data_IF_470877892932
#
_entry.id   IF_470877892932
#
_cell.length_a   1.000
_cell.length_b   1.000
_cell.length_c   1.000
_cell.angle_alpha   90.00
_cell.angle_beta   90.00
_cell.angle_gamma   90.00
#
_symmetry.space_group_name_H-M   'P 1'
#
loop_
_entity.id
_entity.type
_entity.pdbx_description
1 polymer ?
#
# COMPACT_ATOMS: atom_id res chain seq x y z
N UNK A 1 5.30 -49.49 -79.87
CA UNK A 1 4.40 -48.85 -79.64
C UNK A 1 3.89 -49.57 -77.95
N UNK A 2 3.12 -47.77 -77.35
CA UNK A 2 2.40 -48.31 -76.08
C UNK A 2 3.69 -48.44 -74.62
N UNK A 3 3.49 -47.47 -74.15
CA UNK A 3 2.75 -46.53 -73.63
C UNK A 3 3.04 -45.68 -72.09
N UNK A 4 3.24 -44.44 -72.62
CA UNK A 4 4.15 -43.73 -71.82
C UNK A 4 2.61 -43.00 -70.26
N UNK A 5 2.84 -43.58 -69.09
CA UNK A 5 2.02 -43.83 -68.26
C UNK A 5 1.98 -42.13 -67.62
N UNK A 6 1.31 -41.29 -67.93
CA UNK A 6 1.01 -39.88 -67.47
C UNK A 6 0.25 -40.29 -66.39
N UNK A 7 0.97 -40.44 -64.99
CA UNK A 7 0.50 -39.87 -63.57
C UNK A 7 -0.46 -38.45 -63.75
N UNK A 8 -1.86 -38.89 -63.42
CA UNK A 8 -2.55 -37.45 -63.27
C UNK A 8 -2.48 -37.29 -62.06
N UNK A 9 -2.46 -35.99 -61.95
CA UNK A 9 -1.90 -34.94 -60.12
C UNK A 9 -1.22 -35.51 -59.17
N UNK A 10 0.11 -34.49 -59.15
CA UNK A 10 1.04 -34.19 -58.25
C UNK A 10 -0.13 -33.18 -57.32
N UNK A 11 -1.29 -33.54 -57.05
CA UNK A 11 -1.45 -32.51 -56.05
C UNK A 11 -1.10 -32.50 -54.47
N UNK A 12 -0.34 -31.41 -54.19
CA UNK A 12 -0.33 -31.73 -52.60
C UNK A 12 -1.07 -31.78 -51.37
N UNK A 13 -0.73 -33.52 -50.90
CA UNK A 13 -1.77 -34.09 -49.78
C UNK A 13 -2.67 -33.04 -48.97
N UNK A 14 -3.17 -32.94 -48.56
CA UNK A 14 -4.35 -32.46 -48.06
C UNK A 14 -3.46 -32.13 -46.53
N UNK A 15 -2.82 -33.08 -45.89
CA UNK A 15 -2.14 -33.64 -44.85
C UNK A 15 -0.53 -32.41 -45.16
N UNK A 16 -0.38 -32.38 -45.90
CA UNK A 16 0.82 -31.71 -46.15
C UNK A 16 0.12 -30.04 -46.12
N UNK A 17 -0.48 -29.59 -46.83
CA UNK A 17 -1.36 -28.49 -47.08
C UNK A 17 -1.60 -27.88 -45.73
N UNK A 18 -2.69 -28.47 -44.47
CA UNK A 18 -2.62 -28.55 -43.05
C UNK A 18 -1.40 -28.29 -42.40
N UNK A 19 -0.30 -29.10 -42.60
CA UNK A 19 0.76 -29.08 -41.78
C UNK A 19 1.46 -27.72 -42.23
N UNK A 20 1.68 -27.11 -43.40
CA UNK A 20 1.98 -25.69 -44.00
C UNK A 20 1.32 -24.79 -43.48
N UNK A 21 -0.22 -24.86 -42.99
CA UNK A 21 -1.14 -23.74 -42.84
C UNK A 21 -0.74 -23.31 -41.22
N UNK A 22 -0.45 -24.72 -40.52
CA UNK A 22 -0.47 -24.87 -38.97
C UNK A 22 0.68 -24.21 -38.63
N UNK A 23 1.47 -24.64 -39.24
CA UNK A 23 3.28 -24.03 -39.15
C UNK A 23 2.95 -22.56 -39.39
N UNK A 24 2.98 -21.59 -40.42
CA UNK A 24 2.76 -20.53 -40.44
C UNK A 24 1.80 -20.19 -39.87
N UNK A 25 0.84 -20.33 -39.27
CA UNK A 25 -0.28 -19.97 -37.99
C UNK A 25 0.81 -19.65 -36.88
N UNK A 26 1.59 -20.46 -36.29
CA UNK A 26 2.07 -20.60 -35.10
C UNK A 26 3.08 -20.17 -35.32
N UNK A 27 3.81 -19.85 -35.93
CA UNK A 27 4.78 -18.80 -36.58
C UNK A 27 4.23 -17.44 -36.39
N UNK A 28 3.48 -17.25 -36.64
CA UNK A 28 2.16 -15.42 -36.72
C UNK A 28 2.27 -15.54 -35.69
N UNK A 29 1.36 -16.58 -34.82
CA UNK A 29 1.01 -16.57 -33.21
C UNK A 29 2.34 -16.45 -32.72
N UNK A 30 3.45 -17.06 -32.91
CA UNK A 30 4.70 -16.79 -31.97
C UNK A 30 5.58 -15.72 -32.29
N UNK A 31 4.91 -14.63 -33.44
CA UNK A 31 5.24 -13.00 -32.97
C UNK A 31 4.11 -12.63 -32.59
N UNK A 32 3.06 -12.57 -33.15
CA UNK A 32 2.02 -11.75 -32.55
C UNK A 32 1.67 -11.86 -30.98
N UNK A 33 2.11 -12.75 -30.39
CA UNK A 33 2.15 -13.30 -28.87
C UNK A 33 2.87 -12.04 -28.07
N UNK A 34 4.06 -11.80 -28.28
CA UNK A 34 5.05 -10.87 -27.76
C UNK A 34 4.48 -9.57 -27.83
N UNK A 35 3.74 -9.36 -29.11
CA UNK A 35 3.44 -8.05 -29.60
C UNK A 35 2.08 -7.65 -28.71
N UNK A 36 1.31 -8.51 -28.53
CA UNK A 36 0.16 -8.32 -27.71
C UNK A 36 0.63 -8.40 -26.08
N UNK A 37 1.30 -9.10 -25.73
CA UNK A 37 1.85 -8.94 -23.80
C UNK A 37 2.66 -7.46 -24.15
N UNK A 38 3.17 -7.27 -24.86
CA UNK A 38 3.96 -6.07 -24.94
C UNK A 38 2.56 -4.66 -24.61
N UNK A 39 1.53 -4.83 -25.82
CA UNK A 39 0.51 -4.05 -26.03
C UNK A 39 -0.36 -3.70 -24.56
N UNK A 40 -0.86 -4.99 -24.14
CA UNK A 40 -1.18 -5.08 -22.90
C UNK A 40 -0.85 -4.51 -21.78
N UNK A 41 0.55 -4.65 -22.42
CA UNK A 41 1.62 -3.94 -20.85
C UNK A 41 1.84 -2.58 -20.78
N UNK A 42 1.57 -2.07 -22.31
CA UNK A 42 2.11 -0.73 -22.33
C UNK A 42 0.55 0.18 -22.20
N UNK A 43 -0.45 -0.16 -22.43
CA UNK A 43 -1.80 -0.22 -21.89
C UNK A 43 -2.11 0.20 -20.59
N UNK A 44 -1.26 -0.31 -19.70
CA UNK A 44 -1.44 -0.63 -18.22
C UNK A 44 -0.94 0.33 -16.98
N UNK A 45 0.36 1.67 -17.82
CA UNK A 45 0.89 2.13 -16.71
C UNK A 45 -0.17 3.37 -16.81
N UNK A 46 -1.04 4.00 -16.71
CA UNK A 46 -1.46 4.74 -16.64
C UNK A 46 -2.49 4.67 -15.28
N UNK A 47 -3.27 3.34 -15.50
CA UNK A 47 -3.68 2.59 -14.46
C UNK A 47 -3.30 2.03 -13.35
N UNK A 48 -1.65 1.45 -13.03
CA UNK A 48 -1.06 1.19 -12.63
C UNK A 48 -0.94 2.38 -11.41
N UNK A 49 -0.31 3.64 -12.52
CA UNK A 49 -0.24 4.79 -11.56
C UNK A 49 -1.65 5.17 -10.45
N UNK A 50 -2.61 5.23 -11.21
CA UNK A 50 -3.99 5.33 -10.12
C UNK A 50 -4.15 4.65 -9.01
N UNK A 51 -3.64 3.40 -9.12
CA UNK A 51 -3.98 2.30 -8.41
C UNK A 51 -2.43 2.39 -7.56
N UNK A 52 -1.57 2.86 -7.51
CA UNK A 52 -0.48 3.62 -6.54
C UNK A 52 -0.75 4.85 -5.88
N UNK A 53 -1.51 5.48 -6.95
CA UNK A 53 -2.11 6.95 -6.17
C UNK A 53 -3.12 7.03 -4.79
N UNK A 54 -4.22 6.12 -5.47
CA UNK A 54 -5.19 5.53 -4.49
C UNK A 54 -4.92 5.14 -3.33
N UNK A 55 -3.67 3.91 -3.46
CA UNK A 55 -3.42 3.86 -2.18
C UNK A 55 -2.74 4.48 -1.02
N UNK A 56 -2.00 5.60 -1.64
CA UNK A 56 -1.25 6.71 -1.46
C UNK A 56 -2.10 7.69 -0.28
N UNK A 57 -2.92 8.04 -1.25
CA UNK A 57 -3.95 8.74 -0.62
C UNK A 57 -4.82 8.18 0.65
N UNK A 58 -5.41 7.16 0.48
CA UNK A 58 -5.66 5.94 1.71
C UNK A 58 -4.73 6.20 2.51
N UNK A 59 -3.45 6.28 2.78
CA UNK A 59 -2.15 6.13 3.64
C UNK A 59 -2.13 7.32 4.41
N UNK A 60 -2.06 8.68 3.56
CA UNK A 60 -2.08 9.67 3.86
C UNK A 60 -3.38 9.92 4.90
N UNK A 61 -4.92 9.85 4.43
CA UNK A 61 -5.90 10.18 5.03
C UNK A 61 -5.78 9.24 6.49
N UNK A 62 -5.26 8.22 6.46
CA UNK A 62 -4.88 7.69 7.79
C UNK A 62 -3.70 8.18 8.61
N UNK A 63 -2.83 9.14 8.05
CA UNK A 63 -2.16 10.04 8.74
C UNK A 63 -2.48 10.89 9.70
N UNK A 64 -3.89 12.00 8.55
CA UNK A 64 -4.11 12.74 8.95
C UNK A 64 -5.10 12.05 10.56
N UNK A 65 -5.50 11.29 10.10
CA UNK A 65 -6.70 11.33 10.88
C UNK A 65 -5.99 10.64 12.47
N UNK A 66 -5.12 10.05 12.33
CA UNK A 66 -3.93 9.69 13.34
C UNK A 66 -3.32 10.80 14.27
N UNK A 67 -2.76 12.18 12.84
CA UNK A 67 -2.57 13.13 13.51
C UNK A 67 -3.70 13.84 14.36
N UNK A 68 -4.86 14.12 14.48
CA UNK A 68 -6.22 14.47 14.82
C UNK A 68 -6.28 13.45 16.31
N UNK A 69 -6.06 12.27 15.97
CA UNK A 69 -5.85 11.82 17.44
C UNK A 69 -5.01 12.26 18.34
N UNK A 70 -3.59 12.31 17.97
CA UNK A 70 -2.55 12.67 18.87
C UNK A 70 -2.32 14.22 19.01
N UNK A 71 -2.86 15.20 18.60
CA UNK A 71 -3.42 16.62 19.20
C UNK A 71 -4.27 16.84 20.34
N UNK A 72 -4.89 15.71 19.95
CA UNK A 72 -6.14 15.68 21.13
C UNK A 72 -5.29 15.38 22.34
N UNK A 73 -4.99 13.74 22.24
CA UNK A 73 -4.28 13.16 23.21
C UNK A 73 -2.78 14.11 23.26
N UNK A 74 -2.81 15.23 24.69
CA UNK A 74 -2.24 15.65 25.81
C UNK A 74 -0.88 14.54 25.58
N UNK A 75 0.40 14.58 24.86
CA UNK A 75 1.08 13.31 25.20
C UNK A 75 1.96 14.06 26.51
N UNK A 76 2.32 15.24 26.51
CA UNK A 76 3.27 15.72 27.77
C UNK A 76 2.86 15.61 28.85
N UNK A 77 1.85 15.71 29.14
CA UNK A 77 0.63 15.57 30.62
C UNK A 77 1.31 14.22 31.42
N UNK A 78 1.66 13.10 30.73
CA UNK A 78 2.19 12.40 31.55
C UNK A 78 3.73 11.34 31.21
N UNK A 79 4.90 11.35 32.01
CA UNK A 79 5.65 11.06 32.04
C UNK A 79 5.85 9.66 31.80
N UNK A 80 5.45 8.60 32.51
CA UNK A 80 4.87 7.30 31.57
C UNK A 80 5.01 7.07 30.06
N UNK A 81 4.43 8.10 29.94
CA UNK A 81 3.82 8.00 28.10
C UNK A 81 4.77 8.86 27.22
N UNK A 82 5.20 9.46 28.14
CA UNK A 82 6.36 10.74 27.15
C UNK A 82 7.58 10.05 26.01
N UNK A 83 8.38 8.54 27.04
CA UNK A 83 8.96 8.43 25.75
C UNK A 83 8.49 7.33 24.89
N UNK A 84 7.04 6.81 24.82
CA UNK A 84 6.60 5.94 23.92
C UNK A 84 5.93 7.02 22.97
N UNK A 85 5.74 8.35 23.58
CA UNK A 85 5.18 9.67 22.66
C UNK A 85 6.07 10.01 21.26
N UNK A 86 7.13 10.50 22.52
CA UNK A 86 8.28 11.20 21.44
C UNK A 86 8.77 10.12 20.49
N UNK A 87 8.38 8.40 20.44
CA UNK A 87 9.09 7.46 19.47
C UNK A 87 7.64 7.34 18.58
N UNK A 88 6.37 7.56 18.80
CA UNK A 88 5.42 7.59 17.86
C UNK A 88 5.22 8.60 17.33
N UNK A 89 5.61 10.29 17.80
CA UNK A 89 6.34 11.35 17.27
C UNK A 89 6.42 11.64 16.14
N UNK A 90 8.06 10.71 16.48
CA UNK A 90 9.58 10.27 15.21
C UNK A 90 8.98 9.34 14.13
N UNK A 91 8.13 8.19 14.25
CA UNK A 91 7.33 7.26 13.56
C UNK A 91 6.56 7.58 12.57
N UNK A 92 5.65 8.67 13.45
CA UNK A 92 4.98 9.32 12.10
C UNK A 92 4.93 10.51 11.56
N UNK A 93 6.16 11.26 12.03
CA UNK A 93 6.93 11.96 10.96
C UNK A 93 7.81 11.64 9.77
N UNK A 94 8.25 10.45 10.23
CA UNK A 94 8.80 9.64 8.83
C UNK A 94 7.89 9.15 8.09
N UNK A 95 6.71 8.37 8.47
CA UNK A 95 5.52 8.19 7.78
C UNK A 95 5.28 8.84 6.39
N UNK A 96 4.93 10.09 7.54
CA UNK A 96 4.55 11.69 6.63
C UNK A 96 5.17 12.13 5.32
N UNK A 97 6.88 12.01 5.95
CA UNK A 97 7.88 12.52 5.27
C UNK A 97 8.31 11.48 3.84
N UNK A 98 7.65 10.15 3.82
CA UNK A 98 7.69 8.98 3.19
C UNK A 98 6.66 9.05 2.23
N UNK A 99 4.90 9.57 2.88
CA UNK A 99 3.95 9.88 2.08
C UNK A 99 4.31 10.99 0.95
N UNK A 100 4.89 12.21 1.60
CA UNK A 100 5.17 13.50 0.63
C UNK A 100 5.85 13.51 -0.45
N UNK A 101 6.86 12.76 -0.23
CA UNK A 101 8.03 12.05 -1.00
C UNK A 101 6.90 11.36 -2.35
N UNK A 102 6.77 10.73 -2.04
CA UNK A 102 5.81 9.79 -3.10
C UNK A 102 4.75 10.19 -3.86
N UNK A 103 4.50 11.00 -3.14
CA UNK A 103 3.33 12.13 -3.40
C UNK A 103 3.59 12.65 -4.70
N UNK A 104 5.07 13.86 -4.52
CA UNK A 104 5.49 14.55 -5.56
C UNK A 104 6.03 13.96 -6.08
N UNK A 105 6.55 12.52 -6.24
CA UNK A 105 7.20 12.09 -7.29
C UNK A 105 6.00 10.91 -8.14
N UNK A 106 4.81 11.13 -7.77
CA UNK A 106 3.67 10.41 -8.80
C UNK A 106 3.20 11.54 -9.27
N UNK A 107 3.51 12.42 -8.99
CA UNK A 107 3.05 14.12 -9.46
C UNK A 107 3.39 14.14 -10.76
N UNK A 108 4.67 14.27 -10.73
CA UNK A 108 5.81 14.40 -11.28
C UNK A 108 5.41 13.22 -12.99
N UNK A 109 5.46 11.93 -12.43
CA UNK A 109 5.15 10.91 -13.77
C UNK A 109 3.58 11.42 -14.56
N UNK A 110 2.74 11.46 -13.72
CA UNK A 110 0.95 12.36 -14.37
C UNK A 110 1.14 13.82 -15.37
N UNK A 111 2.39 14.37 -14.43
CA UNK A 111 2.33 15.39 -15.31
C UNK A 111 3.50 15.61 -16.63
N UNK A 112 4.14 14.56 -16.81
CA UNK A 112 5.14 14.25 -18.09
C UNK A 112 4.86 12.87 -18.45
N UNK A 113 3.61 12.52 -18.95
CA UNK A 113 3.44 10.86 -19.60
C UNK A 113 4.38 10.74 -20.51
N UNK A 114 4.58 11.84 -21.57
CA UNK A 114 5.27 11.53 -23.25
C UNK A 114 7.13 11.51 -22.85
N UNK A 115 7.39 11.67 -21.58
CA UNK A 115 8.86 11.73 -21.12
C UNK A 115 9.57 10.12 -20.75
N UNK A 116 7.88 9.45 -20.41
CA UNK A 116 8.21 8.04 -19.65
C UNK A 116 8.59 7.27 -20.42
N UNK A 117 9.27 6.13 -21.42
CA UNK A 117 8.88 5.06 -21.72
C UNK A 117 8.54 4.03 -21.14
N UNK A 118 7.81 2.76 -21.77
CA UNK A 118 6.90 1.79 -20.81
C UNK A 118 8.12 0.97 -20.15
N UNK A 119 10.18 1.20 -20.53
CA UNK A 119 10.93 0.48 -19.89
C UNK A 119 11.39 1.28 -18.87
N UNK A 120 11.37 2.39 -18.61
CA UNK A 120 11.91 3.61 -17.64
C UNK A 120 10.76 3.71 -17.28
N UNK A 121 9.43 3.36 -17.68
CA UNK A 121 8.16 3.20 -16.16
C UNK A 121 8.26 1.64 -15.53
N UNK A 122 8.12 0.49 -16.64
CA UNK A 122 8.74 -0.52 -15.44
C UNK A 122 9.33 -0.86 -14.26
N UNK A 123 10.63 -0.34 -15.10
CA UNK A 123 11.93 0.01 -14.02
C UNK A 123 11.45 1.32 -12.42
N UNK A 124 11.00 2.09 -13.00
CA UNK A 124 10.51 3.08 -11.77
C UNK A 124 9.40 2.45 -11.06
N UNK A 125 7.95 1.56 -11.86
CA UNK A 125 7.44 1.00 -11.25
C UNK A 125 7.44 0.56 -9.83
N UNK A 126 8.74 -0.52 -10.16
CA UNK A 126 9.31 -1.54 -9.45
C UNK A 126 9.86 -0.83 -7.94
N UNK A 127 10.78 0.37 -8.33
CA UNK A 127 11.38 1.35 -7.20
C UNK A 127 10.01 1.89 -6.50
N UNK A 128 8.77 2.61 -7.56
CA UNK A 128 7.61 3.26 -6.82
C UNK A 128 7.15 1.72 -5.23
N UNK A 129 6.87 0.99 -5.96
CA UNK A 129 6.06 0.00 -5.87
C UNK A 129 6.34 -0.43 -4.12
N UNK A 130 8.15 -1.08 -4.11
CA UNK A 130 8.96 -0.82 -3.29
C UNK A 130 8.99 0.21 -2.44
N UNK A 131 8.89 1.37 -2.14
CA UNK A 131 8.43 2.26 -1.20
C UNK A 131 7.28 2.65 -1.01
N UNK A 132 6.11 2.29 -1.64
CA UNK A 132 5.05 1.83 -1.33
C UNK A 132 4.95 0.91 0.18
N UNK A 133 5.64 -0.15 -0.74
CA UNK A 133 5.47 -1.46 0.69
C UNK A 133 5.84 -1.12 1.94
N UNK A 134 7.53 -0.37 1.63
CA UNK A 134 7.97 0.43 3.08
C UNK A 134 6.75 1.20 3.75
N UNK A 135 6.41 2.14 2.58
CA UNK A 135 5.07 2.80 3.80
C UNK A 135 3.94 1.93 4.41
N UNK A 136 4.01 0.95 4.00
CA UNK A 136 2.77 0.49 4.18
C UNK A 136 3.14 -0.33 5.32
N UNK A 137 4.37 -1.01 5.24
CA UNK A 137 5.08 -2.06 6.48
C UNK A 137 5.48 -0.99 7.71
N UNK A 138 5.63 0.34 7.72
CA UNK A 138 5.56 1.24 7.97
C UNK A 138 3.98 1.68 9.13
N UNK A 139 3.18 1.94 8.28
CA UNK A 139 1.87 1.95 8.45
C UNK A 139 1.44 0.46 9.49
N UNK A 140 1.42 -0.54 8.49
CA UNK A 140 1.34 -1.56 9.56
C UNK A 140 2.33 -1.84 10.76
N UNK A 141 3.23 -1.38 11.13
CA UNK A 141 4.23 -1.02 12.83
C UNK A 141 3.97 -0.01 13.77
N UNK A 142 3.10 1.00 13.01
CA UNK A 142 3.14 2.21 13.56
C UNK A 142 1.63 1.97 14.12
N UNK A 143 0.76 1.32 13.88
CA UNK A 143 -0.81 0.63 14.22
C UNK A 143 -0.36 0.25 15.68
N UNK A 144 0.36 -0.85 15.98
CA UNK A 144 0.03 -1.64 17.00
C UNK A 144 0.88 -0.75 18.14
N UNK A 145 1.91 0.25 17.87
CA UNK A 145 2.43 1.06 18.32
C UNK A 145 1.70 1.96 19.32
N UNK A 146 0.58 2.80 18.71
CA UNK A 146 -0.46 3.64 19.05
C UNK A 146 -1.51 2.81 19.99
N UNK A 147 -1.73 1.26 19.64
CA UNK A 147 -2.52 0.76 20.09
C UNK A 147 -2.08 0.22 21.65
N UNK A 148 -0.75 0.10 21.83
CA UNK A 148 -0.24 0.17 22.93
C UNK A 148 0.22 1.45 23.95
N UNK A 149 0.26 2.19 23.18
CA UNK A 149 0.21 3.86 23.57
C UNK A 149 -0.95 3.92 24.67
N UNK A 150 -2.10 3.82 23.66
CA UNK A 150 -3.17 3.96 24.07
C UNK A 150 -3.92 3.37 25.46
N UNK A 151 -3.48 1.77 25.25
CA UNK A 151 -3.64 0.91 26.39
C UNK A 151 -3.03 1.39 27.80
N UNK A 152 -2.02 1.21 27.52
CA UNK A 152 -1.31 2.23 28.70
C UNK A 152 -1.71 3.59 29.03
N UNK A 153 -2.08 4.53 28.18
CA UNK A 153 -3.06 5.80 28.95
C UNK A 153 -3.90 5.39 29.67
N UNK A 154 -5.01 4.19 29.05
CA UNK A 154 -5.90 3.99 28.97
C UNK A 154 -5.98 3.51 30.85
N UNK A 155 -5.07 2.03 31.49
CA UNK A 155 -4.74 2.13 32.60
C UNK A 155 -3.75 2.59 33.66
N UNK A 156 -3.22 3.89 32.89
CA UNK A 156 -2.80 4.85 34.00
C UNK A 156 -4.47 5.74 34.46
N UNK A 157 -5.16 6.42 33.70
CA UNK A 157 -6.39 7.00 33.57
C UNK A 157 -6.86 5.64 34.84
N UNK A 158 -7.00 4.64 34.83
CA UNK A 158 -7.98 3.38 35.78
C UNK A 158 -7.31 3.52 36.58
N UNK A 159 -6.15 3.49 37.07
CA UNK A 159 -5.23 3.99 38.43
C UNK A 159 -5.43 5.06 38.70
N UNK A 160 -5.66 5.83 38.39
CA UNK A 160 -6.30 7.74 38.63
C UNK A 160 -7.14 7.64 39.55
N UNK A 161 -8.34 7.11 38.57
CA UNK A 161 -10.00 7.16 39.10
C UNK A 161 -10.03 6.19 40.59
N UNK A 162 -9.24 5.10 40.17
CA UNK A 162 -9.13 4.27 41.56
C UNK A 162 -8.74 4.74 43.13
N UNK A 163 -7.62 5.32 42.66
CA UNK A 163 -6.99 6.42 43.63
C UNK A 163 -7.81 7.93 44.04
N UNK A 164 -8.07 8.49 43.08
CA UNK A 164 -9.19 9.40 43.33
C UNK A 164 -11.34 9.02 44.42
N UNK A 165 -11.06 7.79 43.82
CA UNK A 165 -12.38 6.96 44.65
C UNK A 165 -12.48 6.36 46.27
N UNK A 166 -10.66 5.93 45.97
CA UNK A 166 -10.29 5.83 47.46
C UNK A 166 -10.29 7.22 48.64
N UNK A 167 -9.57 8.05 47.61
CA UNK A 167 -9.63 9.41 48.26
C UNK A 167 -11.24 10.10 48.78
N UNK A 168 -11.83 10.21 47.80
CA UNK A 168 -13.43 10.75 47.65
C UNK A 168 -13.87 9.79 49.07
N UNK A 169 -13.89 8.65 49.06
CA UNK A 169 -14.41 7.78 50.52
C UNK A 169 -13.73 8.06 51.69
N UNK A 170 -12.00 8.06 51.37
CA UNK A 170 -11.48 8.64 52.84
C UNK A 170 -11.91 10.01 53.56
N UNK A 171 -12.63 11.28 52.65
CA UNK A 171 -13.03 12.17 52.86
C UNK A 171 -14.08 12.11 53.05
N UNK A 172 -15.27 11.16 52.74
CA UNK A 172 -16.19 11.15 53.05
C UNK A 172 -16.44 10.79 54.10
N UNK A 173 -15.78 9.30 55.00
CA UNK A 173 -15.74 9.08 56.34
C UNK A 173 -14.89 9.70 57.00
N UNK A 174 -14.36 11.13 56.94
CA UNK A 174 -13.79 11.95 58.04
C UNK A 174 -14.94 12.75 58.25
N UNK A 175 -15.94 12.83 57.03
CA UNK A 175 -17.18 14.40 57.21
C UNK A 175 -18.59 13.97 57.84
N UNK A 176 -18.18 13.15 59.16
CA UNK A 176 -19.21 12.99 60.23
C UNK A 176 -19.60 11.51 60.78
N UNK A 177 -20.42 11.88 62.11
CA UNK A 177 -20.99 13.14 62.70
C UNK A 177 -20.06 13.28 64.17
N UNK A 178 -19.13 14.23 64.47
CA UNK A 178 -19.06 14.37 65.60
C UNK A 178 -19.67 15.11 66.82
N UNK A 179 -20.68 13.96 67.17
CA UNK A 179 -21.33 14.10 68.43
C UNK A 179 -21.39 15.56 68.31
N UNK A 180 -23.40 15.94 68.37
CA UNK A 180 -23.85 16.86 69.75
C UNK A 180 -23.33 16.20 70.84
N UNK A 181 -22.97 16.73 71.57
CA UNK A 181 -22.93 16.77 72.74
C UNK A 181 -22.95 18.38 73.70
#
# INVERSE_FOLDING_TARGET
>A
MSDQACCPECGDSPLSIMGNITGILTFFYALLAPFLLFLTVVNTAGAELKVLRYNLDDISTYMEDVRGHFHILTLEADPDAWSMGTRLSIARDKLEDMSRKLSEELKEYETNPSTWTRIKWWHKYNEIAGKMARLQNGKDNFSPMLLNFLLRKARSQEKLLTVLGELIREMTQQGGPGTET
#
